data_IF_751403815960
#
_entry.id   IF_751403815960
#
_cell.length_a   1.000
_cell.length_b   1.000
_cell.length_c   1.000
_cell.angle_alpha   90.00
_cell.angle_beta   90.00
_cell.angle_gamma   90.00
#
_symmetry.space_group_name_H-M   'P 1'
#
loop_
_entity.id
_entity.type
_entity.pdbx_description
1 polymer ?
#
# COMPACT_ATOMS: atom_id res chain seq x y z
N UNK A 1 -30.08 0.77 -19.19
CA UNK A 1 -28.96 2.17 -20.14
C UNK A 1 -30.33 3.25 -20.25
N UNK A 2 -30.13 4.22 -19.60
CA UNK A 2 -30.41 5.23 -19.72
C UNK A 2 -29.53 6.40 -18.46
N UNK A 3 -29.21 7.27 -19.63
CA UNK A 3 -28.13 8.45 -19.00
C UNK A 3 -28.68 9.71 -19.11
N UNK A 4 -29.01 10.19 -17.88
CA UNK A 4 -29.36 11.88 -17.82
C UNK A 4 -28.06 12.65 -17.41
N UNK A 5 -28.15 13.51 -18.53
CA UNK A 5 -26.95 14.60 -18.72
C UNK A 5 -27.62 15.75 -18.08
N UNK A 6 -26.56 16.30 -17.22
CA UNK A 6 -26.83 17.96 -16.64
C UNK A 6 -25.47 18.38 -16.46
N UNK A 7 -25.62 19.36 -17.63
CA UNK A 7 -24.74 20.76 -18.26
C UNK A 7 -24.56 21.55 -17.20
N UNK A 8 -23.83 22.00 -16.54
CA UNK A 8 -24.18 23.30 -15.92
C UNK A 8 -22.48 24.37 -16.30
N UNK A 9 -23.03 25.58 -16.20
CA UNK A 9 -22.51 26.95 -17.16
C UNK A 9 -21.68 27.89 -15.98
N UNK A 10 -20.45 28.12 -16.15
CA UNK A 10 -19.76 29.26 -15.35
C UNK A 10 -20.13 30.34 -15.04
N UNK A 11 -20.57 30.60 -14.09
CA UNK A 11 -20.09 32.14 -13.61
C UNK A 11 -19.12 32.66 -12.68
N UNK A 12 -18.42 33.60 -13.35
CA UNK A 12 -17.11 34.16 -12.42
C UNK A 12 -17.35 35.40 -11.52
N UNK A 13 -16.90 35.50 -10.27
CA UNK A 13 -16.63 36.91 -9.61
C UNK A 13 -15.61 36.78 -8.79
N UNK A 14 -14.83 37.74 -8.94
CA UNK A 14 -13.68 38.05 -8.37
C UNK A 14 -13.63 38.57 -6.69
N UNK A 15 -12.67 38.32 -6.07
CA UNK A 15 -12.53 38.98 -4.45
C UNK A 15 -11.39 39.00 -4.29
N UNK A 16 -10.58 39.52 -3.95
CA UNK A 16 -9.38 39.74 -3.59
C UNK A 16 -9.24 39.91 -1.95
N UNK A 17 -8.23 39.29 -0.95
CA UNK A 17 -8.45 39.29 0.46
C UNK A 17 -6.65 39.06 0.49
N UNK A 18 -5.90 39.40 1.09
CA UNK A 18 -4.44 39.01 1.49
C UNK A 18 -5.11 38.51 3.06
N UNK A 19 -4.45 37.00 2.61
CA UNK A 19 -4.15 36.24 3.99
C UNK A 19 -2.40 36.02 3.77
N UNK A 20 -1.75 36.67 4.67
CA UNK A 20 -0.54 36.24 5.52
C UNK A 20 -0.25 34.44 6.01
N UNK A 21 -0.34 33.96 5.14
CA UNK A 21 -0.32 32.27 5.21
C UNK A 21 1.59 32.07 5.47
N UNK A 22 2.13 31.40 6.88
CA UNK A 22 3.29 31.41 7.33
C UNK A 22 3.06 29.51 6.20
N UNK A 23 3.69 29.96 5.23
CA UNK A 23 4.62 28.85 4.75
C UNK A 23 5.48 28.36 5.53
N UNK A 24 5.51 27.19 6.33
CA UNK A 24 6.56 26.28 6.33
C UNK A 24 6.57 25.73 4.48
N UNK A 25 8.08 24.94 4.79
CA UNK A 25 8.44 24.70 3.06
C UNK A 25 7.31 23.31 2.95
N UNK A 26 6.32 23.58 2.58
CA UNK A 26 5.26 22.33 2.15
C UNK A 26 6.31 21.05 1.65
N UNK A 27 5.42 20.10 2.36
CA UNK A 27 6.22 18.93 1.42
C UNK A 27 4.74 19.07 0.32
N UNK A 28 5.07 19.45 -0.64
CA UNK A 28 4.28 19.24 -1.77
C UNK A 28 3.73 17.86 -2.21
N UNK A 29 3.02 17.17 -3.00
CA UNK A 29 3.04 16.15 -3.54
C UNK A 29 4.34 16.41 -4.17
N UNK A 30 5.19 15.51 -4.11
CA UNK A 30 6.62 15.52 -4.87
C UNK A 30 6.75 14.16 -6.03
N UNK A 31 5.70 14.90 -7.20
CA UNK A 31 5.93 14.60 -8.68
C UNK A 31 7.38 15.05 -8.86
N UNK A 32 8.25 14.22 -7.77
CA UNK A 32 9.99 14.20 -7.79
C UNK A 32 10.10 13.29 -9.35
N UNK A 33 10.14 13.66 -10.33
CA UNK A 33 11.39 13.54 -11.16
C UNK A 33 12.51 13.92 -10.59
N UNK A 34 13.02 13.30 -9.55
CA UNK A 34 14.20 13.49 -9.61
C UNK A 34 15.38 13.39 -10.73
N UNK A 35 15.98 14.13 -11.10
CA UNK A 35 16.65 14.04 -12.40
C UNK A 35 18.14 13.06 -11.80
N UNK A 36 17.95 11.68 -12.63
CA UNK A 36 19.02 10.88 -12.44
C UNK A 36 20.42 11.26 -11.73
N UNK A 37 20.05 10.96 -10.35
CA UNK A 37 21.23 11.66 -9.24
C UNK A 37 22.74 10.51 -9.40
N UNK A 38 23.93 10.89 -10.44
CA UNK A 38 24.59 10.26 -10.72
C UNK A 38 25.57 10.19 -9.30
N UNK A 39 26.20 9.26 -8.84
CA UNK A 39 27.38 9.23 -7.57
C UNK A 39 28.18 8.65 -7.93
N UNK A 40 29.49 8.70 -8.23
CA UNK A 40 30.63 8.02 -8.36
C UNK A 40 31.26 7.80 -6.73
N UNK A 41 31.38 6.02 -6.71
CA UNK A 41 32.37 5.41 -6.06
C UNK A 41 33.39 4.82 -6.26
N UNK A 42 34.38 4.66 -5.36
CA UNK A 42 35.78 4.08 -5.43
C UNK A 42 35.55 2.87 -6.28
N UNK A 43 36.78 2.75 -7.44
CA UNK A 43 36.51 1.71 -7.97
C UNK A 43 37.55 0.18 -6.97
N UNK A 44 37.60 0.39 -6.19
CA UNK A 44 37.97 -0.59 -5.26
C UNK A 44 36.43 -1.27 -4.12
N UNK A 45 35.73 -0.50 -4.25
CA UNK A 45 34.79 -1.39 -4.17
C UNK A 45 33.87 -2.30 -4.37
N UNK A 46 33.81 -3.41 -3.69
CA UNK A 46 33.37 -4.38 -3.57
C UNK A 46 31.98 -4.61 -4.05
N UNK A 47 31.21 -5.43 -4.76
CA UNK A 47 29.87 -5.37 -4.76
C UNK A 47 29.05 -5.26 -3.60
N UNK A 48 30.07 -6.38 -2.89
CA UNK A 48 28.39 -6.65 -1.67
C UNK A 48 29.12 -5.23 -0.67
N UNK A 49 29.59 -4.29 -0.88
CA UNK A 49 29.67 -2.74 -0.19
C UNK A 49 28.79 -2.05 -0.80
N UNK A 50 28.60 -1.80 -2.25
CA UNK A 50 27.94 -1.36 -2.82
C UNK A 50 26.61 -1.81 -2.74
N UNK A 51 26.20 -3.16 -2.71
CA UNK A 51 24.54 -3.11 -2.38
C UNK A 51 24.37 -3.17 -0.68
N UNK A 52 24.96 -3.03 0.17
CA UNK A 52 24.98 -2.49 1.10
C UNK A 52 24.67 -0.92 1.62
N UNK A 53 25.41 -0.18 0.38
CA UNK A 53 25.26 1.02 0.51
C UNK A 53 23.80 1.73 -0.24
N UNK A 54 23.38 0.37 -0.52
CA UNK A 54 22.10 0.75 -1.68
C UNK A 54 20.78 0.60 -1.18
N UNK A 55 20.97 0.76 0.58
CA UNK A 55 19.33 0.61 1.07
C UNK A 55 18.49 0.06 0.71
N UNK A 56 18.37 -0.37 -0.40
CA UNK A 56 17.37 -1.68 -0.98
C UNK A 56 17.06 -2.84 -0.19
N UNK A 57 15.77 -3.12 0.10
CA UNK A 57 15.47 -4.39 1.40
C UNK A 57 16.13 -5.57 0.85
N UNK A 58 15.64 -5.87 -0.46
CA UNK A 58 15.95 -7.09 -0.87
C UNK A 58 15.26 -7.03 -2.63
N UNK A 59 14.66 -7.90 -2.74
CA UNK A 59 14.38 -8.22 -4.39
C UNK A 59 15.20 -8.86 -5.27
N UNK A 60 15.20 -8.24 -6.31
CA UNK A 60 15.96 -8.84 -7.47
C UNK A 60 17.04 -8.20 -7.90
N UNK A 61 18.36 -9.15 -7.77
CA UNK A 61 19.30 -8.56 -7.77
C UNK A 61 19.78 -9.14 -8.95
N UNK A 62 20.58 -8.53 -10.21
CA UNK A 62 21.42 -9.08 -11.06
C UNK A 62 23.27 -8.54 -11.46
N UNK A 63 23.77 -9.64 -11.16
CA UNK A 63 25.28 -8.69 -11.90
C UNK A 63 25.82 -9.28 -12.84
N UNK A 64 25.56 -8.19 -13.63
CA UNK A 64 26.46 -8.64 -15.33
C UNK A 64 27.72 -8.62 -15.64
N UNK A 65 28.38 -9.40 -15.94
CA UNK A 65 29.67 -9.89 -16.35
C UNK A 65 30.52 -10.79 -14.75
N UNK A 66 29.38 -11.25 -14.08
CA UNK A 66 29.90 -12.37 -13.03
C UNK A 66 30.85 -13.11 -12.63
N UNK A 67 31.60 -13.19 -14.21
CA UNK A 67 32.82 -14.45 -14.02
C UNK A 67 32.53 -15.40 -13.71
N UNK A 68 33.13 -15.99 -12.54
CA UNK A 68 32.87 -17.63 -11.56
C UNK A 68 31.85 -17.14 -10.43
N UNK A 69 31.10 -16.30 -10.63
CA UNK A 69 30.38 -15.87 -9.32
C UNK A 69 30.62 -16.13 -8.22
N UNK A 70 32.23 -15.62 -8.01
CA UNK A 70 32.53 -15.75 -5.96
C UNK A 70 31.51 -14.23 -5.49
N UNK A 71 32.02 -13.41 -6.16
CA UNK A 71 31.79 -11.95 -5.07
C UNK A 71 30.29 -12.01 -5.54
N UNK A 72 29.48 -12.51 -6.71
CA UNK A 72 28.06 -12.62 -7.26
C UNK A 72 27.00 -13.27 -5.37
N UNK A 73 28.31 -14.21 -5.21
CA UNK A 73 27.75 -14.90 -3.85
C UNK A 73 27.41 -14.42 -3.16
N UNK A 74 28.39 -13.32 -2.57
CA UNK A 74 28.25 -12.51 -1.54
C UNK A 74 27.17 -11.15 -1.88
N UNK A 75 26.48 -11.11 -2.71
CA UNK A 75 25.36 -10.28 -2.63
C UNK A 75 24.28 -11.22 -2.27
N UNK A 76 24.18 -11.99 -1.82
CA UNK A 76 23.22 -12.82 -0.65
C UNK A 76 23.03 -12.59 0.01
N UNK A 77 21.99 -11.38 0.59
CA UNK A 77 22.27 -10.99 2.90
C UNK A 77 21.10 -12.40 3.15
N UNK A 78 19.85 -12.72 2.32
CA UNK A 78 19.64 -13.05 3.21
C UNK A 78 18.20 -13.59 2.41
N UNK A 79 17.20 -14.26 3.11
CA UNK A 79 15.66 -14.90 2.65
C UNK A 79 15.16 -13.58 1.21
N UNK A 80 15.20 -12.54 1.66
CA UNK A 80 14.30 -11.42 0.47
C UNK A 80 15.25 -11.30 -0.68
N UNK A 81 16.43 -11.68 -0.23
CA UNK A 81 17.13 -11.17 -1.79
C UNK A 81 17.18 -12.41 -3.15
N UNK A 82 16.65 -12.61 -4.74
CA UNK A 82 16.98 -13.13 -5.59
C UNK A 82 18.06 -12.42 -6.23
N UNK A 83 19.25 -13.13 -6.17
CA UNK A 83 20.81 -12.68 -7.20
C UNK A 83 20.75 -13.71 -8.53
N UNK A 84 21.32 -13.15 -9.29
CA UNK A 84 21.28 -13.67 -10.42
C UNK A 84 22.74 -13.21 -11.23
N UNK A 85 23.36 -13.98 -11.65
CA UNK A 85 24.61 -13.56 -11.89
C UNK A 85 24.37 -14.15 -13.61
N UNK A 86 25.11 -13.18 -14.75
CA UNK A 86 24.89 -13.33 -16.11
C UNK A 86 26.39 -13.03 -16.43
N UNK A 87 26.79 -13.90 -17.53
CA UNK A 87 28.10 -13.60 -18.20
C UNK A 87 27.94 -14.69 -19.57
N UNK A 88 28.56 -14.27 -20.09
CA UNK A 88 28.70 -14.77 -21.66
C UNK A 88 29.66 -16.31 -21.68
N UNK A 89 30.94 -16.22 -21.28
CA UNK A 89 31.75 -17.24 -20.94
C UNK A 89 30.57 -18.60 -20.45
N UNK A 90 30.46 -19.85 -21.15
CA UNK A 90 29.70 -20.91 -20.35
C UNK A 90 30.71 -21.48 -19.76
N UNK A 91 32.17 -21.55 -19.33
CA UNK A 91 32.74 -22.25 -18.55
C UNK A 91 32.65 -21.53 -17.42
N UNK A 92 32.83 -20.31 -16.63
CA UNK A 92 32.68 -19.32 -16.04
C UNK A 92 31.23 -19.63 -15.57
N UNK A 93 30.15 -19.97 -16.08
CA UNK A 93 28.93 -19.87 -15.30
C UNK A 93 28.73 -21.44 -15.20
N UNK A 94 29.32 -22.31 -15.11
CA UNK A 94 29.38 -23.90 -14.78
C UNK A 94 30.32 -23.72 -13.79
N UNK A 95 31.30 -22.84 -13.31
CA UNK A 95 32.03 -22.94 -12.80
C UNK A 95 31.12 -22.26 -11.13
N UNK A 96 30.53 -21.03 -11.40
CA UNK A 96 29.56 -20.41 -10.77
C UNK A 96 28.62 -21.03 -10.43
N UNK A 97 27.98 -21.98 -11.15
CA UNK A 97 26.64 -22.79 -11.03
C UNK A 97 27.32 -24.20 -9.52
N UNK A 98 28.09 -24.70 -9.88
CA UNK A 98 29.08 -25.67 -8.93
C UNK A 98 28.79 -24.69 -7.65
N UNK A 99 30.20 -23.53 -7.75
CA UNK A 99 29.68 -23.25 -6.60
C UNK A 99 28.60 -22.50 -5.42
N UNK A 100 27.56 -22.23 -6.33
CA UNK A 100 26.51 -21.72 -5.69
C UNK A 100 25.59 -23.17 -5.20
N UNK A 101 25.96 -24.42 -5.28
CA UNK A 101 25.48 -25.52 -5.31
C UNK A 101 26.16 -25.64 -3.85
N UNK A 102 27.35 -26.06 -3.57
CA UNK A 102 27.99 -25.67 -2.74
C UNK A 102 28.04 -25.25 -1.43
N UNK A 103 27.33 -23.60 -1.55
CA UNK A 103 26.65 -22.71 -0.90
C UNK A 103 25.50 -22.86 -0.27
N UNK A 104 24.86 -24.34 -1.21
CA UNK A 104 23.55 -24.33 -0.57
C UNK A 104 22.80 -23.05 -0.78
N UNK A 105 23.34 -22.30 -1.82
CA UNK A 105 22.07 -21.08 -2.26
C UNK A 105 21.32 -21.04 -3.27
N UNK A 106 20.92 -22.39 -3.20
CA UNK A 106 19.36 -22.69 -4.45
C UNK A 106 18.78 -22.18 -4.38
N UNK A 107 18.07 -21.60 -5.72
CA UNK A 107 16.77 -20.56 -5.13
C UNK A 107 17.04 -19.41 -4.76
N UNK A 108 17.66 -19.10 -4.51
CA UNK A 108 18.33 -17.72 -3.86
C UNK A 108 19.67 -17.17 -4.60
N UNK A 109 20.23 -17.68 -5.48
CA UNK A 109 20.92 -17.54 -6.51
C UNK A 109 21.15 -18.34 -7.37
N UNK A 110 21.12 -17.99 -8.59
CA UNK A 110 21.51 -18.54 -9.74
C UNK A 110 22.27 -17.71 -10.92
N UNK A 111 22.54 -18.59 -12.17
CA UNK A 111 23.88 -17.67 -12.95
C UNK A 111 23.13 -18.51 -14.61
N UNK A 112 23.08 -17.50 -15.10
CA UNK A 112 22.34 -17.81 -16.87
C UNK A 112 24.15 -16.84 -17.74
N UNK A 113 24.27 -17.79 -18.80
CA UNK A 113 24.38 -17.52 -19.62
C UNK A 113 23.84 -16.25 -20.86
N UNK A 114 24.28 -15.13 -21.10
CA UNK A 114 23.77 -14.19 -21.70
C UNK A 114 24.73 -13.59 -23.05
N UNK A 115 23.61 -12.99 -24.12
CA UNK A 115 24.14 -12.67 -25.02
C UNK A 115 24.93 -11.48 -25.17
N UNK A 116 25.29 -10.53 -24.36
CA UNK A 116 25.73 -9.68 -24.64
C UNK A 116 24.37 -8.13 -24.97
N UNK A 117 23.35 -8.73 -25.52
CA UNK A 117 22.89 -7.50 -25.85
C UNK A 117 21.73 -7.45 -25.45
N UNK A 118 20.47 -8.22 -25.10
CA UNK A 118 19.06 -7.92 -24.04
C UNK A 118 19.17 -8.36 -22.81
N UNK A 119 19.00 -8.39 -22.01
CA UNK A 119 18.77 -8.47 -20.50
C UNK A 119 17.67 -9.54 -20.23
N UNK A 120 17.56 -10.90 -20.06
CA UNK A 120 16.67 -11.89 -20.08
C UNK A 120 15.44 -11.48 -18.86
N UNK A 121 15.61 -9.90 -18.71
CA UNK A 121 13.90 -10.07 -17.52
C UNK A 121 12.98 -9.41 -17.99
N UNK A 122 11.68 -9.43 -17.95
CA UNK A 122 10.66 -8.49 -17.94
C UNK A 122 10.97 -6.98 -17.68
N UNK A 123 10.16 -5.96 -18.11
CA UNK A 123 10.41 -4.36 -17.77
C UNK A 123 10.34 -4.31 -16.27
N UNK A 124 10.80 -3.83 -15.32
CA UNK A 124 11.02 -3.13 -14.31
C UNK A 124 10.98 -3.98 -13.70
N UNK A 125 11.67 -4.98 -13.27
CA UNK A 125 11.71 -6.35 -12.33
C UNK A 125 12.91 -6.06 -11.46
N UNK A 126 14.10 -5.48 -12.11
CA UNK A 126 15.25 -5.63 -11.28
C UNK A 126 15.27 -4.26 -10.08
N UNK A 127 15.61 -4.61 -8.99
CA UNK A 127 15.77 -3.44 -7.83
C UNK A 127 17.61 -3.08 -7.35
N UNK A 128 18.95 -3.86 -8.03
CA UNK A 128 19.51 -3.39 -7.81
C UNK A 128 20.16 -4.12 -9.27
N UNK A 129 20.74 -3.69 -10.02
CA UNK A 129 21.79 -3.93 -11.15
C UNK A 129 23.24 -3.28 -11.10
N UNK A 130 24.42 -4.68 -10.94
CA UNK A 130 25.81 -4.51 -10.55
C UNK A 130 25.92 -4.75 -12.15
N UNK A 131 26.65 -3.71 -12.96
CA UNK A 131 26.74 -3.95 -14.14
C UNK A 131 28.89 -4.07 -13.93
N UNK A 132 29.24 -5.23 -14.11
CA UNK A 132 31.02 -4.90 -13.81
C UNK A 132 31.50 -4.34 -15.50
N UNK A 133 32.73 -3.93 -15.49
CA UNK A 133 33.28 -3.23 -16.08
C UNK A 133 33.83 -4.50 -17.50
N UNK A 134 33.75 -5.80 -17.35
CA UNK A 134 34.11 -6.72 -17.56
C UNK A 134 33.43 -7.26 -18.85
N UNK A 135 32.09 -6.95 -18.37
CA UNK A 135 30.94 -7.29 -19.53
C UNK A 135 31.14 -6.20 -20.84
N UNK A 136 31.90 -5.29 -20.84
CA UNK A 136 31.52 -3.71 -21.80
C UNK A 136 30.68 -2.56 -21.72
N UNK A 137 30.48 -2.01 -22.14
CA UNK A 137 29.53 -0.47 -22.22
C UNK A 137 28.45 -0.79 -22.18
N UNK A 138 27.18 -0.88 -21.42
CA UNK A 138 25.80 -0.89 -20.86
C UNK A 138 25.23 0.39 -22.62
N UNK A 139 23.90 -0.93 -22.81
CA UNK A 139 22.88 -0.18 -23.50
C UNK A 139 22.20 0.61 -22.22
N UNK A 140 22.11 1.45 -22.20
CA UNK A 140 21.35 2.57 -21.00
C UNK A 140 20.26 2.27 -21.20
N UNK A 141 19.51 2.30 -22.27
CA UNK A 141 17.80 1.72 -22.56
C UNK A 141 17.13 0.79 -21.84
N UNK A 142 18.08 -0.18 -22.36
CA UNK A 142 18.09 -1.49 -21.17
C UNK A 142 18.05 -1.78 -19.97
N UNK A 143 19.27 -0.96 -19.62
CA UNK A 143 19.55 -0.94 -17.92
C UNK A 143 17.82 -0.32 -17.96
N UNK A 144 17.62 0.84 -18.35
CA UNK A 144 16.39 1.49 -17.57
C UNK A 144 15.44 0.78 -17.22
N UNK A 145 14.97 0.01 -18.80
CA UNK A 145 13.67 -0.95 -19.16
C UNK A 145 14.33 -1.90 -18.50
N UNK A 146 14.81 -2.71 -17.63
CA UNK A 146 14.70 -3.45 -16.59
C UNK A 146 14.39 -3.37 -15.29
N UNK A 147 14.97 -1.62 -15.15
CA UNK A 147 15.04 -1.22 -13.22
C UNK A 147 13.56 -1.21 -13.12
N UNK A 148 13.39 -1.96 -12.42
CA UNK A 148 12.22 -1.14 -11.13
C UNK A 148 12.16 0.41 -10.45
N UNK A 149 11.10 0.87 -10.84
CA UNK A 149 10.99 2.15 -10.11
C UNK A 149 11.52 2.02 -9.00
N UNK A 150 12.41 3.79 -8.46
CA UNK A 150 13.62 3.58 -7.51
C UNK A 150 14.40 2.46 -7.07
N UNK A 151 15.25 1.73 -8.28
CA UNK A 151 15.88 0.89 -8.21
C UNK A 151 17.13 1.62 -8.59
N UNK A 152 18.02 0.70 -8.46
CA UNK A 152 19.00 1.61 -8.22
C UNK A 152 20.61 0.49 -9.20
N UNK A 153 20.58 0.97 -10.26
CA UNK A 153 21.82 0.37 -11.36
C UNK A 153 23.55 1.01 -11.12
N UNK A 154 24.48 0.60 -10.94
CA UNK A 154 25.70 0.66 -10.48
C UNK A 154 26.67 -0.16 -12.12
N UNK A 155 26.81 0.87 -12.68
CA UNK A 155 28.08 1.10 -13.38
C UNK A 155 29.60 1.02 -13.23
N UNK A 156 30.24 -0.31 -13.67
CA UNK A 156 31.70 -0.20 -13.74
C UNK A 156 32.43 -0.21 -14.77
N UNK A 157 33.25 0.81 -14.12
CA UNK A 157 34.26 1.44 -15.33
C UNK A 157 35.87 1.43 -14.83
N UNK A 158 36.40 1.78 -15.47
CA UNK A 158 38.50 1.80 -14.90
C UNK A 158 38.22 3.74 -13.90
N UNK A 159 37.54 3.95 -13.92
CA UNK A 159 37.35 4.90 -13.22
C UNK A 159 36.64 4.52 -11.71
N UNK A 160 35.81 3.65 -12.05
CA UNK A 160 35.17 3.71 -11.05
C UNK A 160 34.00 3.11 -10.83
N UNK A 161 32.79 3.35 -9.89
CA UNK A 161 31.38 2.87 -10.18
C UNK A 161 30.38 4.25 -10.63
N UNK A 162 29.53 3.84 -11.09
CA UNK A 162 28.79 5.06 -11.27
C UNK A 162 27.42 4.48 -10.55
N UNK A 163 26.54 5.23 -10.09
CA UNK A 163 25.48 4.78 -9.13
C UNK A 163 24.49 6.19 -9.94
N UNK A 164 23.79 4.87 -10.78
CA UNK A 164 22.54 5.62 -11.06
C UNK A 164 21.13 5.02 -10.45
N UNK A 165 19.80 6.25 -10.02
CA UNK A 165 18.47 5.89 -9.42
C UNK A 165 17.31 6.00 -10.61
N UNK A 166 16.58 4.59 -10.80
CA UNK A 166 15.32 4.85 -11.68
C UNK A 166 14.39 5.67 -11.05
N UNK A 167 13.57 6.39 -12.03
CA UNK A 167 13.06 7.55 -11.32
C UNK A 167 11.90 6.99 -10.58
N UNK A 168 11.03 7.47 -10.27
CA UNK A 168 9.45 6.79 -10.31
C UNK A 168 9.00 7.50 -11.45
N UNK A 169 8.20 6.60 -12.08
CA UNK A 169 7.24 7.15 -13.27
C UNK A 169 5.92 7.95 -12.73
N UNK A 170 5.72 9.06 -13.49
CA UNK A 170 4.72 10.20 -13.34
C UNK A 170 3.45 9.58 -13.45
N UNK A 171 3.48 8.75 -14.15
CA UNK A 171 2.20 7.62 -14.51
C UNK A 171 1.36 6.51 -13.73
N UNK A 172 2.72 6.02 -12.33
CA UNK A 172 2.07 5.44 -11.77
C UNK A 172 1.79 5.75 -10.46
N UNK A 173 0.64 5.62 -10.26
CA UNK A 173 -0.11 6.03 -8.84
C UNK A 173 0.16 4.83 -7.40
N UNK A 174 0.52 5.43 -6.27
CA UNK A 174 0.05 4.74 -4.82
C UNK A 174 -1.27 3.79 -4.63
N UNK A 175 -1.49 3.51 -3.87
CA UNK A 175 -2.58 2.68 -3.17
C UNK A 175 -2.73 2.51 -1.94
N UNK A 176 -2.43 3.38 -1.17
CA UNK A 176 -2.07 3.60 0.74
C UNK A 176 -2.90 3.19 1.42
N UNK A 177 -4.22 3.19 1.12
CA UNK A 177 -5.25 2.55 2.02
C UNK A 177 -6.08 1.36 1.06
N UNK A 178 -7.44 1.37 2.08
CA UNK A 178 -7.84 -0.07 1.19
C UNK A 178 -8.80 0.42 0.02
N UNK A 179 -9.20 1.69 -0.11
CA UNK A 179 -9.84 2.59 -0.78
C UNK A 179 -9.02 3.41 -1.28
N UNK A 180 -7.62 2.97 -1.87
CA UNK A 180 -6.84 3.89 -2.66
C UNK A 180 -6.25 4.78 -2.27
N UNK A 181 -6.79 5.81 -1.34
CA UNK A 181 -6.00 7.08 -0.58
C UNK A 181 -7.22 7.31 0.72
N UNK A 182 -6.81 8.37 1.59
CA UNK A 182 -7.33 8.81 2.58
C UNK A 182 -8.76 9.40 2.65
N UNK A 183 -9.28 9.71 1.34
CA UNK A 183 -10.86 10.18 0.90
C UNK A 183 -11.44 8.97 1.15
N UNK A 184 -10.85 7.61 0.68
CA UNK A 184 -11.82 6.34 0.16
C UNK A 184 -11.94 6.77 -1.21
N UNK A 185 -11.58 7.08 -2.17
CA UNK A 185 -12.05 7.17 -3.30
C UNK A 185 -12.44 5.79 -4.25
N UNK A 186 -11.71 5.14 -4.08
CA UNK A 186 -11.72 3.63 -4.53
C UNK A 186 -10.94 3.57 -6.11
N UNK A 187 -10.48 4.79 -6.17
CA UNK A 187 -9.85 5.17 -7.70
C UNK A 187 -8.73 5.69 -7.59
N UNK A 188 -7.48 5.27 -8.37
CA UNK A 188 -6.57 6.55 -8.09
C UNK A 188 -6.00 7.27 -9.82
N UNK A 189 -5.16 7.93 -9.94
CA UNK A 189 -5.08 8.69 -11.42
C UNK A 189 -3.83 7.57 -12.52
N UNK A 190 -3.74 5.92 -12.14
CA UNK A 190 -2.93 5.10 -12.75
C UNK A 190 -3.19 5.55 -14.29
N UNK A 191 -1.99 5.82 -15.01
CA UNK A 191 -2.56 5.62 -16.51
C UNK A 191 -1.59 4.36 -17.32
N UNK A 192 -1.01 3.98 -16.44
CA UNK A 192 -0.24 2.54 -17.02
C UNK A 192 -1.09 1.46 -17.11
N UNK A 193 -2.24 1.19 -16.29
CA UNK A 193 -2.89 -0.24 -16.02
C UNK A 193 -4.12 0.08 -17.17
N UNK A 194 -3.54 -0.59 -18.09
CA UNK A 194 -4.95 -0.67 -18.85
C UNK A 194 -5.63 -2.49 -19.06
N UNK A 195 -6.56 -2.95 -20.60
CA UNK A 195 -6.55 -4.32 -20.74
C UNK A 195 -5.03 -5.12 -20.18
N UNK A 196 -5.43 -6.36 -19.22
CA UNK A 196 -4.02 -7.36 -19.02
C UNK A 196 -3.64 -8.04 -20.34
N UNK A 197 -2.32 -7.70 -20.96
CA UNK A 197 -1.32 -8.04 -22.03
C UNK A 197 -0.31 -9.09 -21.45
N UNK A 198 0.33 -9.05 -20.57
CA UNK A 198 1.01 -10.25 -20.06
C UNK A 198 1.19 -10.31 -18.78
N UNK A 199 1.46 -11.07 -18.09
CA UNK A 199 1.40 -11.35 -16.27
C UNK A 199 3.02 -10.79 -16.19
N UNK A 200 2.88 -9.89 -15.43
CA UNK A 200 4.95 -9.47 -14.78
C UNK A 200 5.01 -10.29 -13.55
N UNK A 201 3.95 -11.21 -12.48
CA UNK A 201 4.52 -12.05 -11.95
C UNK A 201 3.28 -12.43 -11.18
N UNK A 202 3.91 -13.80 -10.63
CA UNK A 202 2.18 -14.14 -9.37
C UNK A 202 3.35 -14.84 -8.40
N UNK A 203 2.47 -15.05 -7.52
CA UNK A 203 2.83 -15.21 -6.05
C UNK A 203 1.69 -15.91 -5.25
N UNK A 204 2.36 -17.00 -4.82
CA UNK A 204 1.12 -18.03 -4.22
C UNK A 204 0.48 -17.33 -2.58
N UNK A 205 -0.44 -18.01 -1.89
CA UNK A 205 -1.11 -19.15 -2.45
C UNK A 205 -2.17 -19.12 -3.53
N UNK A 206 -2.04 -19.92 -4.44
CA UNK A 206 -3.32 -20.23 -5.37
C UNK A 206 -4.51 -19.96 -4.51
N UNK A 207 -5.02 -21.28 -3.60
CA UNK A 207 -6.25 -21.62 -3.16
C UNK A 207 -5.42 -21.44 -1.69
N UNK A 208 -6.59 -20.63 -0.77
CA UNK A 208 -6.33 -20.81 0.29
C UNK A 208 -7.30 -22.01 1.21
N UNK A 209 -8.05 -20.78 2.20
CA UNK A 209 -8.86 -21.82 3.31
C UNK A 209 -9.80 -21.61 2.45
N UNK A 210 -11.10 -23.02 2.95
CA UNK A 210 -12.76 -22.96 2.25
C UNK A 210 -13.30 -21.63 2.60
N UNK A 211 -14.08 -21.49 1.51
CA UNK A 211 -14.92 -19.94 1.47
C UNK A 211 -15.73 -20.51 2.41
N UNK A 212 -16.01 -21.14 3.48
CA UNK A 212 -17.11 -21.65 4.45
C UNK A 212 -16.31 -21.13 5.45
N UNK A 213 -15.28 -20.44 5.49
CA UNK A 213 -14.50 -19.85 6.66
C UNK A 213 -14.11 -18.41 6.02
N UNK A 214 -13.69 -17.75 6.87
CA UNK A 214 -13.58 -15.97 6.23
C UNK A 214 -12.23 -15.73 5.01
N UNK A 215 -12.68 -14.94 4.33
CA UNK A 215 -11.48 -14.88 3.45
C UNK A 215 -10.26 -14.45 3.69
N UNK A 216 -9.55 -15.72 3.54
CA UNK A 216 -8.02 -15.83 4.06
C UNK A 216 -7.20 -14.33 3.50
N UNK A 217 -7.95 -13.14 2.72
CA UNK A 217 -6.82 -11.76 2.30
C UNK A 217 -7.51 -10.86 3.45
N UNK A 218 -6.92 -9.90 3.55
CA UNK A 218 -7.57 -8.88 4.46
C UNK A 218 -6.20 -7.48 4.36
N UNK A 219 -6.77 -6.73 4.14
CA UNK A 219 -5.94 -5.26 4.14
C UNK A 219 -4.84 -5.53 2.99
N UNK A 220 -5.18 -5.00 1.83
CA UNK A 220 -3.94 -4.86 0.73
C UNK A 220 -4.26 -3.63 0.17
N UNK A 221 -2.68 -2.95 0.20
CA UNK A 221 -2.16 -1.77 -0.12
C UNK A 221 -0.98 -1.81 -0.54
N UNK A 222 -0.67 -0.80 -1.03
CA UNK A 222 0.60 -0.38 -2.13
C UNK A 222 1.71 0.84 -1.92
N UNK A 223 2.69 1.02 -1.03
CA UNK A 223 3.47 2.39 -1.31
C UNK A 223 4.70 2.45 -1.75
N UNK A 224 5.30 3.05 -2.23
CA UNK A 224 6.61 3.17 -2.69
C UNK A 224 7.31 1.94 -3.29
N UNK A 225 6.37 1.26 -4.07
CA UNK A 225 7.04 -0.02 -4.66
C UNK A 225 6.95 -0.93 -3.74
N UNK A 226 6.14 -1.15 -3.22
CA UNK A 226 5.81 -2.64 -1.50
C UNK A 226 4.68 -3.11 -1.72
N UNK A 227 4.12 -4.01 -1.65
CA UNK A 227 2.66 -4.16 -1.43
C UNK A 227 2.90 -5.24 -0.12
N UNK A 228 1.76 -4.61 0.23
CA UNK A 228 1.38 -5.20 2.00
C UNK A 228 0.54 -5.93 1.75
N UNK A 229 0.06 -7.03 2.57
CA UNK A 229 -1.10 -7.67 3.06
C UNK A 229 -1.17 -8.43 3.87
N UNK A 230 -2.40 -8.79 4.64
CA UNK A 230 -2.87 -10.12 5.43
C UNK A 230 -3.15 -11.03 5.17
N UNK A 231 -2.56 -12.42 5.19
CA UNK A 231 -2.82 -13.22 4.46
C UNK A 231 -2.61 -14.55 5.43
N UNK A 232 -3.88 -15.22 5.49
CA UNK A 232 -3.93 -16.96 6.18
C UNK A 232 -3.54 -17.78 5.47
N UNK A 233 -2.29 -18.66 5.68
CA UNK A 233 -1.52 -19.88 5.17
C UNK A 233 -1.78 -20.78 6.22
N UNK A 234 -2.99 -20.73 6.97
CA UNK A 234 -3.29 -22.21 7.22
C UNK A 234 -4.12 -23.01 6.29
N UNK A 235 -4.07 -24.57 6.41
CA UNK A 235 -4.49 -25.77 5.59
C UNK A 235 -5.46 -25.45 4.56
N UNK A 236 -5.44 -25.89 3.33
CA UNK A 236 -6.13 -24.97 2.10
C UNK A 236 -7.61 -26.08 2.47
N UNK A 237 -8.78 -25.36 2.21
CA UNK A 237 -9.90 -26.09 1.91
C UNK A 237 -10.05 -26.81 3.45
N UNK A 238 -9.41 -26.47 4.31
CA UNK A 238 -10.05 -27.40 5.70
C UNK A 238 -11.27 -26.14 6.57
N UNK A 239 -12.54 -26.42 6.75
CA UNK A 239 -13.29 -26.27 7.63
C UNK A 239 -13.42 -26.32 8.60
N UNK A 240 -12.81 -27.68 9.17
CA UNK A 240 -12.76 -27.51 11.00
C UNK A 240 -12.00 -26.86 11.76
N UNK A 241 -12.06 -25.83 12.62
CA UNK A 241 -11.46 -25.43 13.30
C UNK A 241 -10.28 -25.80 13.93
N UNK A 242 -9.99 -27.17 14.55
CA UNK A 242 -9.24 -27.84 15.19
C UNK A 242 -7.76 -27.41 14.42
N UNK A 243 -7.91 -27.49 12.92
CA UNK A 243 -6.69 -26.69 12.15
C UNK A 243 -6.71 -25.05 11.80
N UNK A 244 -5.88 -24.97 13.19
CA UNK A 244 -5.69 -23.10 13.20
C UNK A 244 -5.40 -22.44 11.79
N UNK A 245 -6.16 -21.58 11.32
CA UNK A 245 -5.45 -20.33 10.32
C UNK A 245 -3.99 -20.04 11.16
N UNK A 246 -3.20 -19.56 10.19
CA UNK A 246 -2.15 -19.14 10.33
C UNK A 246 -1.93 -17.81 9.34
N UNK A 247 -2.31 -16.73 10.17
CA UNK A 247 -2.27 -15.13 9.64
C UNK A 247 -0.78 -14.33 9.96
N UNK A 248 -0.35 -14.26 8.67
CA UNK A 248 0.92 -13.23 8.72
C UNK A 248 0.44 -11.97 7.95
N UNK A 249 1.25 -10.92 7.90
CA UNK A 249 1.10 -9.52 7.59
C UNK A 249 2.55 -9.97 6.74
N UNK A 250 2.34 -9.74 5.42
CA UNK A 250 3.34 -9.89 4.27
C UNK A 250 4.22 -8.47 3.64
N UNK A 251 4.93 -8.60 3.65
CA UNK A 251 5.64 -7.21 2.33
C UNK A 251 5.89 -7.64 1.05
N UNK A 252 5.87 -7.88 0.02
CA UNK A 252 6.24 -8.18 -1.21
C UNK A 252 6.79 -6.92 -1.81
N UNK A 253 8.27 -7.12 -2.70
CA UNK A 253 8.36 -6.08 -3.74
C UNK A 253 7.34 -6.00 -4.20
N UNK A 254 6.64 -4.79 -5.48
CA UNK A 254 5.80 -4.95 -5.69
C UNK A 254 5.84 -5.18 -7.38
N UNK A 255 7.01 -4.95 -7.76
CA UNK A 255 7.36 -4.72 -9.13
C UNK A 255 7.72 -6.24 -9.54
N UNK A 256 8.21 -7.35 -8.67
CA UNK A 256 8.55 -8.69 -9.09
C UNK A 256 8.35 -9.64 -7.78
N UNK A 257 7.70 -9.48 -6.96
CA UNK A 257 6.80 -10.19 -6.13
C UNK A 257 7.61 -11.32 -5.09
N UNK A 258 9.18 -10.89 -5.15
CA UNK A 258 9.58 -10.99 -3.91
C UNK A 258 9.16 -10.88 -2.50
N UNK A 259 9.32 -11.46 -1.47
CA UNK A 259 8.63 -11.43 -0.43
C UNK A 259 9.66 -10.60 0.45
N UNK A 260 9.94 -9.49 1.12
CA UNK A 260 10.70 -8.70 1.75
C UNK A 260 10.94 -8.95 2.76
N UNK A 261 9.41 -8.84 3.76
CA UNK A 261 9.64 -9.76 5.23
C UNK A 261 8.24 -9.94 5.28
N UNK A 262 8.14 -10.81 6.22
CA UNK A 262 6.47 -11.43 6.89
C UNK A 262 6.91 -11.66 8.51
N UNK A 263 5.66 -11.02 8.86
CA UNK A 263 5.50 -11.08 10.41
C UNK A 263 3.79 -11.96 10.33
N UNK A 264 4.40 -12.69 11.24
CA UNK A 264 3.36 -14.03 12.03
C UNK A 264 2.38 -13.06 12.70
N UNK A 265 1.08 -13.03 12.38
CA UNK A 265 -0.06 -12.07 13.12
C UNK A 265 -0.96 -13.13 13.92
N UNK A 266 -0.65 -13.52 15.35
CA UNK A 266 -1.42 -15.24 15.89
C UNK A 266 -3.00 -14.24 16.43
N UNK A 267 -2.73 -13.05 16.91
CA UNK A 267 -4.36 -12.62 17.50
C UNK A 267 -5.38 -12.01 16.03
N UNK A 268 -5.28 -12.68 14.75
CA UNK A 268 -6.06 -12.08 14.01
C UNK A 268 -6.99 -13.22 13.42
N UNK A 269 -8.26 -12.56 12.37
CA UNK A 269 -8.92 -13.31 12.21
C UNK A 269 -10.02 -14.54 12.51
N UNK A 270 -10.48 -14.97 11.97
CA UNK A 270 -12.20 -15.66 12.87
C UNK A 270 -11.55 -16.13 14.38
N UNK A 271 -10.66 -16.76 14.75
CA UNK A 271 -10.20 -16.41 15.84
C UNK A 271 -10.45 -15.08 16.92
N UNK A 272 -9.77 -14.25 16.50
CA UNK A 272 -9.70 -13.36 17.31
C UNK A 272 -10.95 -12.21 16.69
N UNK A 273 -12.05 -12.78 16.25
CA UNK A 273 -13.40 -11.75 15.98
C UNK A 273 -13.98 -12.43 16.70
N UNK A 274 -14.15 -13.60 16.84
CA UNK A 274 -15.06 -14.35 18.09
C UNK A 274 -15.35 -13.90 19.41
N UNK A 275 -16.04 -13.12 19.71
CA UNK A 275 -16.10 -12.37 21.18
C UNK A 275 -16.09 -13.40 22.05
N UNK A 276 -15.44 -13.13 22.80
CA UNK A 276 -15.45 -14.01 24.47
C UNK A 276 -16.33 -14.91 24.65
N UNK A 277 -16.94 -16.65 24.41
CA UNK A 277 -18.22 -16.58 24.80
C UNK A 277 -18.94 -17.83 23.70
N UNK A 278 -18.79 -17.14 22.35
CA UNK A 278 -18.47 -18.00 21.16
C UNK A 278 -17.58 -19.08 21.23
N UNK A 279 -17.84 -20.07 21.93
CA UNK A 279 -16.97 -21.06 21.92
C UNK A 279 -16.85 -21.99 20.66
N UNK A 280 -15.81 -22.45 20.14
CA UNK A 280 -15.72 -23.17 18.70
C UNK A 280 -16.26 -24.85 19.48
N UNK A 281 -17.99 -25.31 19.45
CA UNK A 281 -18.49 -26.31 19.64
C UNK A 281 -17.93 -27.23 18.35
N UNK A 282 -17.41 -28.34 18.72
CA UNK A 282 -17.23 -29.17 17.51
C UNK A 282 -18.55 -29.65 17.00
N UNK A 283 -18.34 -29.59 15.61
CA UNK A 283 -19.56 -29.88 14.50
C UNK A 283 -21.08 -28.83 14.64
N UNK A 284 -20.53 -27.36 15.29
CA UNK A 284 -21.42 -26.02 14.78
C UNK A 284 -20.67 -25.61 13.52
N UNK A 285 -21.57 -25.32 12.41
CA UNK A 285 -20.81 -24.93 11.24
C UNK A 285 -20.39 -23.39 11.65
N UNK A 286 -18.92 -23.27 11.23
CA UNK A 286 -18.07 -22.02 11.35
C UNK A 286 -18.54 -20.69 10.31
N UNK A 287 -19.75 -21.23 9.43
CA UNK A 287 -19.78 -20.19 8.03
C UNK A 287 -21.07 -19.35 8.30
N UNK A 288 -20.81 -18.41 9.91
CA UNK A 288 -21.18 -17.07 10.07
C UNK A 288 -20.03 -16.13 10.02
N UNK A 289 -20.01 -15.27 8.26
CA UNK A 289 -19.20 -14.64 8.38
C UNK A 289 -18.79 -13.50 9.21
N UNK A 290 -18.09 -13.96 10.40
CA UNK A 290 -17.56 -12.89 11.51
C UNK A 290 -16.95 -11.54 10.98
N UNK A 291 -16.36 -11.83 10.03
CA UNK A 291 -15.39 -10.40 9.60
C UNK A 291 -16.16 -9.34 9.74
N UNK A 292 -14.91 -8.43 10.72
CA UNK A 292 -15.98 -7.14 10.95
C UNK A 292 -15.50 -5.84 9.46
N UNK A 293 -16.90 -5.05 9.88
CA UNK A 293 -16.77 -4.52 8.29
C UNK A 293 -15.60 -3.57 7.75
N UNK A 294 -14.89 -3.20 8.41
CA UNK A 294 -13.54 -2.33 8.73
C UNK A 294 -12.57 -2.49 9.29
N UNK A 295 -12.38 -3.98 8.81
CA UNK A 295 -11.13 -4.92 8.91
C UNK A 295 -10.04 -4.65 7.99
N UNK A 296 -10.42 -3.53 6.84
CA UNK A 296 -9.38 -3.15 5.90
C UNK A 296 -9.23 -2.47 6.11
N UNK A 297 -9.53 -1.43 6.80
CA UNK A 297 -9.23 0.02 7.34
C UNK A 297 -8.45 -0.05 8.51
N UNK A 298 -8.17 -1.61 8.86
CA UNK A 298 -6.79 -1.07 10.12
C UNK A 298 -5.22 -1.18 9.14
N UNK A 299 -5.45 -0.95 8.26
CA UNK A 299 -3.97 -0.48 7.63
C UNK A 299 -3.87 0.70 6.42
N UNK A 300 -2.74 1.39 6.45
CA UNK A 300 -2.74 2.46 6.02
C UNK A 300 -1.23 2.58 5.55
N UNK A 301 -0.27 3.41 4.69
CA UNK A 301 1.11 3.57 4.14
C UNK A 301 1.36 5.07 4.03
N UNK A 302 2.11 5.18 4.72
CA UNK A 302 2.55 7.13 4.07
C UNK A 302 4.29 7.21 3.57
N UNK A 303 4.59 7.27 2.73
CA UNK A 303 5.87 7.07 2.07
C UNK A 303 6.33 5.59 2.70
N UNK A 304 7.70 5.56 3.38
CA UNK A 304 8.32 4.27 4.00
C UNK A 304 7.79 4.00 5.21
N UNK A 305 6.88 4.58 5.85
CA UNK A 305 5.92 3.91 7.15
C UNK A 305 4.58 3.32 6.90
N UNK A 306 4.29 2.45 7.52
CA UNK A 306 3.28 1.20 7.40
C UNK A 306 2.79 1.30 8.35
N UNK A 307 1.11 2.13 8.96
CA UNK A 307 0.37 2.01 10.17
C UNK A 307 -0.46 0.89 10.04
N UNK A 308 -0.27 -0.33 10.71
CA UNK A 308 -1.54 -1.24 11.23
C UNK A 308 -1.23 -1.64 12.67
N UNK A 309 -2.39 -2.46 13.01
CA UNK A 309 -2.84 -2.99 13.83
C UNK A 309 -1.79 -4.51 13.83
N UNK A 310 -1.06 -4.79 15.18
CA UNK A 310 -0.58 -6.09 14.92
C UNK A 310 -1.48 -7.30 15.86
N UNK A 311 -2.60 -7.22 15.93
CA UNK A 311 -3.75 -7.56 16.40
C UNK A 311 -4.97 -7.48 16.35
N UNK A 312 -5.76 -7.70 16.45
CA UNK A 312 -7.71 -7.42 15.92
C UNK A 312 -7.49 -6.81 17.95
N UNK A 313 -8.36 -5.26 17.75
CA UNK A 313 -8.05 -4.69 18.87
C UNK A 313 -6.95 -4.23 19.60
N UNK A 314 -5.71 -4.55 19.18
CA UNK A 314 -4.52 -3.55 19.71
C UNK A 314 -4.44 -2.37 19.09
N UNK A 315 -3.52 -1.60 19.71
CA UNK A 315 -3.18 -0.31 19.63
C UNK A 315 -2.51 -0.37 18.09
N UNK A 316 -2.40 1.03 17.54
CA UNK A 316 -1.87 0.87 15.49
C UNK A 316 -0.43 1.10 16.50
N UNK A 317 0.64 0.26 15.12
CA UNK A 317 2.02 0.33 15.17
C UNK A 317 2.57 1.43 14.07
N UNK A 318 3.32 1.93 14.06
CA UNK A 318 3.95 2.13 12.84
C UNK A 318 5.23 1.30 12.81
N UNK A 319 5.28 0.66 11.41
CA UNK A 319 6.29 -0.39 11.11
C UNK A 319 7.34 0.56 9.78
N UNK A 320 8.83 -0.14 9.87
CA UNK A 320 9.65 0.52 8.92
C UNK A 320 8.88 -0.39 7.41
N UNK A 321 8.67 0.18 6.47
CA UNK A 321 7.86 -0.75 5.41
C UNK A 321 9.06 -0.92 4.82
N UNK A 322 10.02 -0.88 5.14
CA UNK A 322 11.85 -1.56 4.48
C UNK A 322 12.10 -3.14 5.56
N UNK A 323 11.96 -3.13 6.37
CA UNK A 323 12.15 -4.30 7.56
C UNK A 323 10.65 -4.73 8.00
N UNK A 324 9.87 -4.17 8.47
CA UNK A 324 8.69 -4.95 9.13
C UNK A 324 8.79 -4.76 10.52
N UNK A 325 9.99 -3.91 11.02
CA UNK A 325 10.34 -3.59 12.32
C UNK A 325 9.56 -2.44 13.16
N UNK A 326 9.12 -2.58 14.05
CA UNK A 326 8.43 -1.46 14.99
C UNK A 326 9.37 -0.33 15.03
N UNK A 327 8.89 0.49 14.17
CA UNK A 327 9.23 1.93 14.78
C UNK A 327 8.21 2.84 16.27
N UNK A 328 7.11 2.52 16.29
CA UNK A 328 6.21 3.27 17.13
C UNK A 328 5.29 2.38 16.95
N UNK A 329 4.83 2.64 18.63
CA UNK A 329 3.03 1.87 18.90
C UNK A 329 2.64 3.22 19.61
N UNK A 330 1.27 3.34 19.26
CA UNK A 330 0.02 4.45 19.52
C UNK A 330 -0.90 3.65 20.75
N UNK A 331 -0.35 3.96 21.93
CA UNK A 331 -1.30 3.21 22.83
C UNK A 331 -2.27 3.42 23.15
N UNK A 332 -2.67 5.15 22.61
CA UNK A 332 -3.83 5.59 22.71
C UNK A 332 -5.25 5.28 21.41
N UNK A 333 -4.29 4.50 21.00
CA UNK A 333 -5.37 3.70 19.59
C UNK A 333 -5.78 2.41 20.70
N UNK A 334 -6.04 2.06 21.26
CA UNK A 334 -6.09 0.69 21.37
C UNK A 334 -7.82 0.23 21.23
N UNK A 335 -8.13 -0.92 20.91
CA UNK A 335 -9.41 -1.02 20.58
C UNK A 335 -9.78 0.17 19.02
N UNK A 336 -9.20 0.28 18.45
CA UNK A 336 -9.48 1.22 17.10
C UNK A 336 -9.93 0.31 16.56
N UNK A 337 -10.83 0.98 15.32
CA UNK A 337 -11.51 0.21 14.36
C UNK A 337 -11.53 0.51 13.14
N UNK A 338 -10.97 2.22 12.91
CA UNK A 338 -10.62 2.36 12.01
C UNK A 338 -9.41 3.42 11.72
N UNK A 339 -8.34 3.26 10.45
CA UNK A 339 -7.12 4.31 10.67
C UNK A 339 -7.22 5.13 9.07
N UNK A 340 -6.94 5.99 9.19
CA UNK A 340 -6.50 7.32 7.94
C UNK A 340 -4.98 7.79 8.48
N UNK A 341 -4.36 7.66 7.50
CA UNK A 341 -2.85 8.83 7.32
C UNK A 341 -2.93 10.01 6.31
N UNK A 342 -2.72 10.60 6.41
CA UNK A 342 -2.88 12.17 5.81
C UNK A 342 -1.81 13.07 6.15
N UNK A 343 -0.75 13.70 5.41
CA UNK A 343 -0.01 14.64 5.85
C UNK A 343 0.66 14.56 7.11
N UNK A 344 0.93 13.62 7.70
CA UNK A 344 1.37 13.28 9.04
C UNK A 344 0.57 13.27 10.46
N UNK A 345 -0.88 12.93 9.75
CA UNK A 345 -1.94 12.86 10.56
C UNK A 345 -2.38 11.67 10.77
N UNK A 346 -2.43 11.00 11.89
CA UNK A 346 -3.18 9.59 11.96
C UNK A 346 -4.25 9.75 12.91
N UNK A 347 -5.50 10.00 11.58
CA UNK A 347 -6.57 9.82 12.28
C UNK A 347 -7.34 8.54 12.59
N UNK A 348 -7.67 8.29 13.75
CA UNK A 348 -8.06 6.96 14.26
C UNK A 348 -9.86 6.74 14.62
N UNK A 349 -10.41 6.29 14.27
CA UNK A 349 -11.83 6.15 15.20
C UNK A 349 -11.59 4.76 16.26
N UNK A 350 -12.33 4.99 17.05
CA UNK A 350 -12.18 4.18 18.74
C UNK A 350 -13.57 3.99 19.12
N UNK A 351 -13.95 2.91 19.65
CA UNK A 351 -15.41 2.65 20.21
C UNK A 351 -15.25 2.40 21.54
N UNK A 352 -14.08 2.92 22.01
CA UNK A 352 -13.17 2.47 23.46
C UNK A 352 -12.46 3.81 23.79
N UNK A 353 -12.82 4.23 25.36
CA UNK A 353 -13.79 3.98 26.21
C UNK A 353 -15.11 3.96 26.01
N UNK A 354 -15.05 5.72 24.93
CA UNK A 354 -16.25 5.75 24.58
C UNK A 354 -16.00 5.75 23.10
N UNK A 355 -16.77 6.20 22.01
CA UNK A 355 -17.16 6.55 20.66
C UNK A 355 -16.07 7.57 20.40
N UNK A 356 -15.39 7.69 19.74
CA UNK A 356 -14.50 9.26 19.44
C UNK A 356 -13.26 8.69 17.91
N UNK A 357 -13.29 10.05 17.53
CA UNK A 357 -12.38 10.43 16.52
C UNK A 357 -11.08 11.10 17.13
N UNK A 358 -10.08 10.37 17.00
CA UNK A 358 -8.60 10.77 17.67
C UNK A 358 -7.76 11.29 16.30
N UNK A 359 -6.88 12.51 16.63
CA UNK A 359 -5.84 12.90 15.95
C UNK A 359 -4.38 12.37 15.96
N UNK A 360 -4.01 12.04 15.96
CA UNK A 360 -2.44 11.99 16.18
C UNK A 360 -1.21 12.65 15.27
N UNK A 361 0.12 13.12 15.38
CA UNK A 361 0.94 13.24 14.94
C UNK A 361 1.78 12.06 14.84
N UNK A 362 2.31 11.47 13.77
CA UNK A 362 2.59 10.67 13.16
C UNK A 362 4.16 10.38 13.32
N UNK A 363 4.70 10.98 13.89
CA UNK A 363 6.51 11.23 13.88
C UNK A 363 6.18 10.71 15.31
N UNK A 364 5.68 11.26 16.06
CA UNK A 364 5.89 11.57 17.84
C UNK A 364 4.90 10.83 19.04
N UNK A 365 3.93 10.59 18.15
CA UNK A 365 2.55 10.04 18.62
C UNK A 365 1.80 10.88 19.69
N UNK A 366 2.24 12.17 19.70
CA UNK A 366 1.14 13.26 20.42
C UNK A 366 -0.07 13.37 19.73
N UNK A 367 -0.99 13.11 20.63
CA UNK A 367 -2.29 13.08 20.34
C UNK A 367 -2.36 15.01 20.11
N UNK A 368 -3.35 15.17 19.05
CA UNK A 368 -3.35 16.78 18.22
C UNK A 368 -3.97 16.76 19.06
N UNK A 369 -5.92 16.19 18.80
CA UNK A 369 -6.93 16.54 19.24
C UNK A 369 -7.75 15.35 19.63
N UNK A 370 -8.75 15.17 20.51
CA UNK A 370 -9.86 13.97 20.40
C UNK A 370 -11.27 14.38 20.20
N UNK A 371 -12.22 14.05 19.40
CA UNK A 371 -13.63 14.40 19.59
C UNK A 371 -14.60 13.08 19.43
N UNK A 372 -14.92 13.58 20.75
CA UNK A 372 -15.91 12.43 21.65
C UNK A 372 -17.47 12.33 21.63
N UNK A 373 -17.92 11.69 20.37
CA UNK A 373 -19.34 12.14 19.44
C UNK A 373 -20.21 11.35 19.96
N UNK A 374 -21.30 10.75 19.95
CA UNK A 374 -22.16 9.64 19.62
C UNK A 374 -21.61 8.56 19.23
N UNK A 375 -22.16 7.55 18.93
CA UNK A 375 -21.82 6.35 18.07
C UNK A 375 -21.65 6.58 16.57
N UNK A 376 -20.37 7.01 16.21
CA UNK A 376 -19.80 7.12 14.95
C UNK A 376 -19.60 5.82 14.00
N UNK A 377 -20.96 6.06 12.90
CA UNK A 377 -20.99 5.12 11.93
C UNK A 377 -19.44 4.24 11.43
N UNK A 378 -19.36 3.34 10.99
CA UNK A 378 -18.44 2.57 10.69
C UNK A 378 -18.41 2.75 9.22
N UNK A 379 -16.97 2.75 8.68
CA UNK A 379 -17.04 3.09 7.21
C UNK A 379 -17.29 4.50 7.01
N UNK A 380 -17.31 5.59 7.97
CA UNK A 380 -17.74 6.68 8.10
C UNK A 380 -16.44 7.14 8.14
N UNK A 381 -15.45 6.98 8.13
CA UNK A 381 -13.81 8.29 8.44
C UNK A 381 -13.43 8.41 7.36
N UNK A 382 -13.12 9.43 6.64
CA UNK A 382 -12.61 9.95 5.83
C UNK A 382 -11.64 11.18 5.89
N UNK A 383 -10.47 11.70 5.07
CA UNK A 383 -9.48 12.90 4.93
C UNK A 383 -9.23 13.27 3.90
N UNK A 384 -9.33 14.36 3.40
CA UNK A 384 -8.85 14.86 2.27
C UNK A 384 -8.50 16.30 2.42
N UNK A 385 -7.35 17.04 1.95
CA UNK A 385 -6.73 18.03 2.40
C UNK A 385 -6.81 18.59 3.48
N UNK A 386 -7.10 19.58 3.83
CA UNK A 386 -6.97 20.12 5.28
C UNK A 386 -8.02 19.26 6.54
N UNK A 387 -9.05 18.10 5.96
CA UNK A 387 -10.32 18.32 6.64
C UNK A 387 -10.30 16.93 6.97
N UNK A 388 -10.85 16.49 8.06
CA UNK A 388 -11.44 15.08 8.69
C UNK A 388 -12.88 14.88 8.41
N UNK A 389 -13.24 13.95 8.13
CA UNK A 389 -15.06 13.77 8.09
C UNK A 389 -15.22 12.56 8.67
N UNK A 390 -15.94 12.69 9.45
CA UNK A 390 -17.08 10.87 9.96
C UNK A 390 -18.33 11.51 9.92
N UNK A 391 -19.13 10.29 10.10
CA UNK A 391 -20.70 10.31 9.88
C UNK A 391 -21.09 9.42 11.36
N UNK A 392 -21.77 10.72 11.77
CA UNK A 392 -22.64 9.77 13.69
C UNK A 392 -24.04 9.53 12.76
N UNK A 393 -24.77 8.87 13.97
CA UNK A 393 -26.11 8.42 13.32
C UNK A 393 -26.76 9.45 12.18
N UNK A 394 -27.01 10.35 12.59
CA UNK A 394 -27.83 11.77 12.08
C UNK A 394 -27.18 13.09 11.35
N UNK A 395 -25.85 12.82 11.52
CA UNK A 395 -25.16 14.33 10.71
C UNK A 395 -23.56 13.75 10.19
N UNK A 396 -23.45 14.49 9.31
CA UNK A 396 -21.98 14.73 8.55
C UNK A 396 -21.55 15.75 9.76
N UNK A 397 -20.11 15.50 9.59
CA UNK A 397 -19.21 16.53 10.59
C UNK A 397 -17.73 16.43 9.61
N UNK A 398 -17.51 17.66 10.12
CA UNK A 398 -15.94 18.15 9.23
C UNK A 398 -15.29 19.00 10.47
N UNK A 399 -14.34 18.29 10.74
CA UNK A 399 -13.23 19.08 11.33
C UNK A 399 -11.71 19.36 10.51
N UNK A 400 -11.11 20.44 11.23
CA UNK A 400 -9.91 21.02 11.01
C UNK A 400 -9.04 19.04 10.37
N UNK A 401 -8.23 18.97 9.74
CA UNK A 401 -7.64 17.37 10.37
C UNK A 401 -6.70 17.96 11.35
N UNK A 402 -5.85 19.24 11.75
CA UNK A 402 -4.39 19.26 12.43
C UNK A 402 -5.69 19.82 13.92
N UNK A 403 -6.15 20.46 13.95
CA UNK A 403 -6.75 21.29 15.57
C UNK A 403 -7.89 20.46 15.79
N UNK A 404 -8.72 19.77 15.05
CA UNK A 404 -9.72 19.12 15.34
C UNK A 404 -10.90 20.29 15.52
N UNK A 405 -10.96 21.26 15.30
CA UNK A 405 -11.93 22.33 15.30
C UNK A 405 -12.87 22.07 14.03
N UNK A 406 -14.12 21.84 14.66
CA UNK A 406 -15.49 22.04 14.11
C UNK A 406 -15.68 22.97 13.25
N UNK A 407 -15.67 22.24 11.90
CA UNK A 407 -15.78 23.69 10.71
C UNK A 407 -16.93 23.78 10.17
N UNK A 408 -17.83 22.36 9.99
CA UNK A 408 -19.02 22.07 9.73
C UNK A 408 -19.58 20.89 10.49
N UNK A 409 -21.05 20.99 10.94
CA UNK A 409 -21.94 19.70 10.68
C UNK A 409 -23.38 20.28 9.16
N UNK A 410 -23.45 18.50 9.14
CA UNK A 410 -24.64 18.81 8.00
C UNK A 410 -25.69 17.67 8.64
N UNK A 411 -26.95 17.60 9.13
CA UNK A 411 -27.86 16.91 9.34
C UNK A 411 -28.58 16.41 7.86
N UNK A 412 -28.37 14.54 7.60
CA UNK A 412 -28.98 13.84 6.67
C UNK A 412 -29.43 13.13 7.26
N UNK A 413 -29.60 12.67 8.18
CA UNK A 413 -30.63 11.39 8.81
C UNK A 413 -30.40 10.34 8.19
N UNK A 414 -29.37 9.79 8.06
CA UNK A 414 -28.95 8.88 6.63
C UNK A 414 -28.14 7.80 7.82
N UNK A 415 -27.99 7.04 7.43
CA UNK A 415 -27.01 5.71 7.60
C UNK A 415 -26.26 5.00 6.97
N UNK A 416 -25.19 5.80 6.52
CA UNK A 416 -24.72 5.70 5.31
C UNK A 416 -23.98 4.14 5.59
N UNK A 417 -23.65 3.99 4.56
CA UNK A 417 -22.86 2.31 3.80
C UNK A 417 -21.42 2.64 3.71
N UNK A 418 -21.11 4.07 3.52
CA UNK A 418 -19.77 4.80 3.52
C UNK A 418 -19.48 6.40 3.28
N UNK A 419 -18.56 6.93 3.71
CA UNK A 419 -18.61 8.25 3.08
C UNK A 419 -17.14 8.20 2.91
N UNK A 420 -17.08 9.36 1.71
CA UNK A 420 -15.95 9.34 0.44
C UNK A 420 -15.73 10.97 0.62
N UNK A 421 -14.78 11.10 0.81
CA UNK A 421 -14.06 12.34 0.48
C UNK A 421 -12.66 13.10 -0.97
N UNK A 422 -13.20 13.91 -1.34
CA UNK A 422 -12.01 14.79 -2.23
C UNK A 422 -11.58 16.14 -1.87
N UNK A 423 -10.84 16.90 -2.64
CA UNK A 423 -10.86 18.10 -1.73
C UNK A 423 -11.49 19.21 -1.85
N UNK A 424 -12.75 18.77 -2.86
CA UNK A 424 -13.79 19.54 -3.20
C UNK A 424 -15.60 18.86 -2.46
N UNK A 425 -15.12 18.20 -2.26
CA UNK A 425 -16.35 17.39 -2.26
C UNK A 425 -16.44 15.74 -1.38
N UNK A 426 -17.98 15.76 -0.34
CA UNK A 426 -17.24 14.67 0.72
C UNK A 426 -19.58 14.21 -0.11
N UNK A 427 -19.25 12.17 -0.34
CA UNK A 427 -19.71 12.00 -0.42
C UNK A 427 -20.66 10.87 0.92
N UNK A 428 -21.82 11.66 0.67
CA UNK A 428 -22.56 10.37 2.31
C UNK A 428 -23.51 9.26 1.22
N UNK A 429 -23.02 7.88 1.57
CA UNK A 429 -23.80 7.17 0.20
C UNK A 429 -24.39 6.31 1.33
N UNK A 430 -25.73 6.12 1.09
CA UNK A 430 -26.33 5.05 1.34
C UNK A 430 -27.39 3.67 0.19
N UNK A 431 -27.60 3.08 0.43
CA UNK A 431 -28.63 2.03 -0.27
C UNK A 431 -29.41 2.92 -1.27
N UNK A 432 -29.98 3.39 -0.91
CA UNK A 432 -31.00 4.27 -2.11
C UNK A 432 -31.26 6.09 -1.97
N UNK A 433 -29.71 6.23 -1.52
CA UNK A 433 -29.42 7.64 -2.02
C UNK A 433 -27.90 7.98 -1.84
N UNK A 434 -27.58 8.95 -2.90
CA UNK A 434 -25.77 9.45 -2.39
C UNK A 434 -26.20 11.12 -2.36
N UNK A 435 -25.40 11.45 -1.89
CA UNK A 435 -25.59 12.98 -1.14
C UNK A 435 -24.21 13.30 -1.54
N UNK A 436 -24.01 14.73 -2.00
CA UNK A 436 -22.58 15.08 -2.27
C UNK A 436 -22.50 16.86 -2.19
N UNK A 437 -21.79 16.64 -0.70
CA UNK A 437 -21.39 18.50 -0.27
C UNK A 437 -20.84 18.50 -0.29
N UNK A 438 -20.36 19.89 -0.45
CA UNK A 438 -18.72 20.99 -0.40
C UNK A 438 -18.26 20.54 0.40
N UNK A 439 -17.39 20.17 0.68
CA UNK A 439 -16.19 20.05 1.93
C UNK A 439 -16.06 21.04 2.32
N UNK A 440 -15.57 21.90 2.05
CA UNK A 440 -16.07 23.51 2.81
C UNK A 440 -16.81 24.09 3.30
N UNK A 441 -17.90 23.88 3.40
CA UNK A 441 -18.97 24.12 3.90
C UNK A 441 -19.92 23.73 4.31
N UNK A 442 -20.25 22.33 3.97
CA UNK A 442 -20.91 21.50 3.90
C UNK A 442 -22.41 21.51 3.05
N UNK A 443 -22.65 22.69 2.54
CA UNK A 443 -23.58 22.77 1.45
C UNK A 443 -24.06 21.63 0.30
N UNK A 444 -25.02 20.83 0.36
CA UNK A 444 -25.57 19.57 -0.36
C UNK A 444 -25.25 20.75 -2.23
N UNK A 445 -24.31 20.29 -2.58
CA UNK A 445 -24.19 20.34 -4.29
C UNK A 445 -24.96 19.20 -4.96
N UNK A 446 -25.39 18.47 -4.69
CA UNK A 446 -26.71 17.68 -5.43
C UNK A 446 -26.71 16.12 -4.22
N UNK A 447 -28.11 15.88 -5.40
CA UNK A 447 -28.78 14.21 -4.39
C UNK A 447 -29.28 13.45 -5.67
N UNK A 448 -28.71 12.51 -5.93
CA UNK A 448 -28.77 11.28 -6.81
C UNK A 448 -29.47 10.08 -5.86
N UNK A 449 -30.71 9.35 -6.75
CA UNK A 449 -31.22 8.37 -6.52
C UNK A 449 -30.09 7.32 -6.27
N UNK A 450 -29.79 6.55 -5.34
CA UNK A 450 -28.82 5.37 -5.23
C UNK A 450 -29.58 3.86 -5.85
N UNK A 451 -28.72 2.80 -5.32
CA UNK A 451 -29.29 1.43 -6.17
C UNK A 451 -29.27 0.59 -5.29
N UNK A 452 -30.69 0.29 -4.98
CA UNK A 452 -31.24 -1.12 -4.41
C UNK A 452 -30.35 -1.84 -4.11
N UNK A 453 -30.09 -2.11 -2.94
CA UNK A 453 -29.25 -3.07 -2.43
C UNK A 453 -29.27 -3.86 -1.62
N UNK A 454 -29.87 -5.36 -1.51
CA UNK A 454 -30.23 -6.17 -0.32
C UNK A 454 -28.98 -6.47 0.88
N UNK A 455 -28.80 -5.63 1.14
CA UNK A 455 -27.83 -5.90 2.59
C UNK A 455 -26.80 -5.75 2.18
N UNK A 456 -25.77 -5.07 1.35
CA UNK A 456 -24.31 -4.66 0.88
C UNK A 456 -24.33 -3.00 0.63
N UNK A 457 -23.35 -2.84 0.75
CA UNK A 457 -22.91 -1.40 0.46
C UNK A 457 -22.84 -1.52 -1.17
N UNK A 458 -23.21 -0.61 -1.89
CA UNK A 458 -23.12 -0.12 -3.23
C UNK A 458 -21.67 -0.25 -3.36
N UNK A 459 -20.80 -0.17 -4.85
CA UNK A 459 -19.89 0.15 -5.30
C UNK A 459 -19.89 1.18 -5.84
N UNK A 460 -18.91 2.44 -5.02
CA UNK A 460 -18.07 3.74 -5.25
C UNK A 460 -17.17 3.68 -6.10
N UNK A 461 -17.10 4.80 -6.93
CA UNK A 461 -15.46 5.17 -7.56
C UNK A 461 -15.26 6.56 -8.02
N UNK A 462 -15.09 7.39 -7.60
CA UNK A 462 -14.43 9.04 -8.09
C UNK A 462 -13.35 8.78 -9.33
N UNK A 463 -13.47 9.74 -10.30
CA UNK A 463 -12.50 9.27 -11.42
C UNK A 463 -12.82 10.78 -12.07
N UNK A 464 -11.60 11.34 -12.29
CA UNK A 464 -12.36 12.85 -13.28
C UNK A 464 -13.43 13.80 -12.99
N UNK A 465 -13.44 14.05 -11.68
CA UNK A 465 -14.61 14.98 -11.25
C UNK A 465 -16.00 14.24 -11.26
N UNK A 466 -15.55 12.51 -11.95
CA UNK A 466 -17.03 12.13 -11.73
C UNK A 466 -17.18 10.83 -10.37
N UNK A 467 -18.36 10.72 -9.97
CA UNK A 467 -18.93 9.64 -9.71
C UNK A 467 -19.61 9.29 -9.98
N UNK A 468 -18.92 7.49 -10.17
CA UNK A 468 -19.59 5.95 -10.56
C UNK A 468 -20.08 5.28 -9.34
N UNK A 469 -21.31 5.21 -9.85
CA UNK A 469 -21.87 4.27 -8.30
C UNK A 469 -22.59 3.28 -9.12
N UNK A 470 -22.73 2.14 -8.33
CA UNK A 470 -23.12 0.87 -9.19
C UNK A 470 -23.56 -0.51 -8.17
N UNK A 471 -24.12 -1.25 -8.82
CA UNK A 471 -23.96 -2.88 -8.30
C UNK A 471 -22.96 -3.25 -9.65
N UNK A 472 -22.31 -4.23 -9.61
CA UNK A 472 -21.70 -5.05 -10.64
C UNK A 472 -22.98 -6.47 -10.44
N UNK A 473 -23.53 -6.42 -11.68
CA UNK A 473 -24.51 -8.00 -11.71
C UNK A 473 -23.40 -8.84 -11.48
N UNK A 474 -23.29 -9.39 -10.92
CA UNK A 474 -22.92 -11.02 -10.51
C UNK A 474 -24.13 -11.89 -10.25
#
# INVERSE_FOLDING_TARGET
MRWYRAEFVLGWLLGLGLVLIWSRPGWAEEGISDPVTTVTLPAESSPRQILDDSLVPGGVIVHVGCGDGRTTADLVRGPQDRVQGLDQDSASIDQARQQALSLGLDGRLSYRIWCGERLPYADHLVNVLIWDAAAGLPDLDEVRRVMAPGGIAYLGSDKGWEKQVQPWPEDICQWTHFRADAGGTGANRDQRVGPPKHLQWEAGPRVMRSHEIESGLSGMITAKGRLYYIIDEGPIGITDSRFPARWSLICRDAFNGVTLWKRSLPNWGWQAWLAKGRENVPRQWLGVRTRPADVDRLMAAEGDVLYVTLGFGSPFSALDGRTGEVLRTYPETEGASELIVLDGVLLVRTDQPEPAVLALNADDGRELWRHTARPIVGRSLAAAADRAFFHTRDELVALDLSTGDLLWRQETQLRPAMVVATEQTVLVVQSQTVWALCAQDGEVCWKSPGVQSRGRAPDLFVVDDRVWYGRPHF
#
